data_IF_183682506568
#
_entry.id   IF_183682506568
#
_cell.length_a   1.000
_cell.length_b   1.000
_cell.length_c   1.000
_cell.angle_alpha   90.00
_cell.angle_beta   90.00
_cell.angle_gamma   90.00
#
_symmetry.space_group_name_H-M   'P 1'
#
loop_
_entity.id
_entity.type
_entity.pdbx_description
1 polymer ?
#
# COMPACT_ATOMS: atom_id res chain seq x y z
N UNK A 1 38.09 56.43 -6.87
CA UNK A 1 37.19 55.83 -6.01
C UNK A 1 35.95 55.04 -6.15
N UNK A 2 36.45 53.89 -7.37
CA UNK A 2 35.02 53.21 -7.93
C UNK A 2 34.98 51.95 -6.94
N UNK A 3 36.55 51.33 -6.60
CA UNK A 3 36.53 50.08 -6.53
C UNK A 3 35.75 49.73 -4.95
N UNK A 4 35.64 50.59 -3.73
CA UNK A 4 34.56 50.28 -2.76
C UNK A 4 33.74 50.62 -2.80
N UNK A 5 32.66 51.08 -3.73
CA UNK A 5 31.17 50.57 -3.87
C UNK A 5 31.09 49.52 -4.41
N UNK A 6 31.68 48.96 -5.43
CA UNK A 6 31.68 47.52 -6.23
C UNK A 6 31.78 46.41 -4.92
N UNK A 7 32.63 46.56 -3.90
CA UNK A 7 32.45 45.79 -2.72
C UNK A 7 31.66 45.68 -2.25
N UNK A 8 30.64 46.59 -1.74
CA UNK A 8 30.05 46.79 -0.70
C UNK A 8 28.68 46.30 -1.40
N UNK A 9 28.06 46.26 -2.62
CA UNK A 9 27.18 45.67 -3.61
C UNK A 9 27.30 44.32 -3.30
N UNK A 10 28.40 43.75 -3.75
CA UNK A 10 28.42 41.96 -3.59
C UNK A 10 28.82 41.73 -2.18
N UNK A 11 28.91 42.54 -1.42
CA UNK A 11 28.53 41.77 -0.08
C UNK A 11 27.43 41.80 0.53
N UNK A 12 26.36 43.22 0.23
CA UNK A 12 24.93 43.01 -0.18
C UNK A 12 24.44 41.81 -0.51
N UNK A 13 24.79 42.01 -1.60
CA UNK A 13 24.13 40.69 -2.77
C UNK A 13 24.22 39.43 -2.00
N UNK A 14 25.76 39.00 -1.45
CA UNK A 14 25.91 37.79 -1.11
C UNK A 14 25.32 37.63 0.11
N UNK A 15 24.72 38.64 1.34
CA UNK A 15 23.79 38.66 2.41
C UNK A 15 22.67 38.33 2.13
N UNK A 16 21.84 38.93 1.22
CA UNK A 16 20.57 38.93 0.69
C UNK A 16 20.38 37.73 -0.08
N UNK A 17 21.32 37.03 -0.89
CA UNK A 17 21.17 35.69 -1.49
C UNK A 17 21.20 34.35 -0.21
N UNK A 18 22.28 34.60 0.65
CA UNK A 18 22.30 33.83 1.93
C UNK A 18 21.06 33.69 2.95
N UNK A 19 20.67 34.85 3.14
CA UNK A 19 19.15 35.16 4.20
C UNK A 19 17.82 34.52 2.86
N UNK A 20 17.54 34.44 1.39
CA UNK A 20 16.82 34.04 0.83
C UNK A 20 17.05 32.70 0.76
N UNK A 21 18.32 32.12 0.86
CA UNK A 21 18.85 30.60 0.98
C UNK A 21 18.44 29.82 2.25
N UNK A 22 18.46 30.65 3.26
CA UNK A 22 18.25 29.82 4.72
C UNK A 22 16.47 29.37 4.92
N UNK A 23 16.22 30.04 4.30
CA UNK A 23 14.52 29.84 4.66
C UNK A 23 14.22 28.31 3.49
N UNK A 24 15.06 28.74 2.48
CA UNK A 24 14.26 27.33 1.47
C UNK A 24 14.60 26.13 1.85
N UNK A 25 16.43 25.62 2.44
CA UNK A 25 16.85 25.19 2.83
C UNK A 25 16.37 24.63 4.25
N UNK A 26 15.63 25.40 5.21
CA UNK A 26 15.02 24.76 5.88
C UNK A 26 13.57 24.27 5.61
N UNK A 27 12.71 24.44 5.15
CA UNK A 27 11.31 24.24 4.35
C UNK A 27 11.77 23.28 3.49
N UNK A 28 12.59 22.94 2.82
CA UNK A 28 13.57 21.43 2.34
C UNK A 28 13.63 20.63 3.26
N UNK A 29 13.99 21.20 3.84
CA UNK A 29 15.01 20.02 4.91
C UNK A 29 13.43 19.32 6.05
N UNK A 30 12.42 20.34 6.42
CA UNK A 30 10.97 19.95 6.91
C UNK A 30 10.49 18.65 5.93
N UNK A 31 10.35 19.24 4.66
CA UNK A 31 9.68 18.22 4.27
C UNK A 31 10.28 16.91 4.38
N UNK A 32 11.40 17.11 3.93
CA UNK A 32 12.18 15.28 3.50
C UNK A 32 11.81 14.88 4.56
N UNK A 33 12.32 15.41 6.24
CA UNK A 33 11.77 14.74 7.60
C UNK A 33 10.67 14.30 7.68
N UNK A 34 9.54 14.52 7.04
CA UNK A 34 8.65 14.44 6.94
C UNK A 34 7.97 13.27 6.66
N UNK A 35 8.41 13.23 5.28
CA UNK A 35 8.25 12.01 4.34
C UNK A 35 9.19 10.80 5.03
N UNK A 36 10.08 10.71 5.69
CA UNK A 36 11.34 9.86 6.10
C UNK A 36 9.93 9.56 7.21
N UNK A 37 9.40 10.35 8.22
CA UNK A 37 8.75 9.14 9.13
C UNK A 37 7.49 9.14 8.75
N UNK A 38 7.00 9.63 7.57
CA UNK A 38 5.82 8.82 6.81
C UNK A 38 6.00 7.38 6.81
N UNK A 39 6.91 7.54 5.93
CA UNK A 39 7.62 6.08 5.26
C UNK A 39 7.98 5.30 6.46
N UNK A 40 8.62 5.57 7.76
CA UNK A 40 8.86 4.62 8.85
C UNK A 40 7.33 4.04 9.34
N UNK A 41 6.39 5.19 9.58
CA UNK A 41 5.05 4.82 10.38
C UNK A 41 4.61 3.89 8.83
N UNK A 42 4.59 4.08 8.04
CA UNK A 42 4.47 2.59 6.84
C UNK A 42 4.44 1.57 7.13
N UNK A 43 5.91 1.42 7.21
CA UNK A 43 6.69 0.32 7.37
C UNK A 43 6.31 -0.41 9.03
N UNK A 44 6.32 0.31 9.75
CA UNK A 44 5.48 -0.01 11.26
C UNK A 44 4.60 -0.36 11.21
N UNK A 45 3.59 0.19 10.36
CA UNK A 45 2.07 -0.47 10.29
C UNK A 45 2.40 -1.53 9.64
N UNK A 46 3.01 -2.16 8.22
CA UNK A 46 2.84 -3.52 7.84
C UNK A 46 3.60 -4.46 8.69
N UNK A 47 4.69 -4.05 9.56
CA UNK A 47 4.95 -4.98 10.02
C UNK A 47 4.04 -5.64 10.97
N UNK A 48 3.50 -4.46 11.99
CA UNK A 48 2.27 -5.04 13.02
C UNK A 48 1.19 -5.76 12.50
N UNK A 49 1.01 -5.00 10.97
CA UNK A 49 -0.05 -6.11 10.33
C UNK A 49 0.12 -7.56 9.95
N UNK A 50 1.49 -8.08 9.56
CA UNK A 50 1.86 -8.85 9.69
C UNK A 50 1.47 -9.41 11.12
N UNK A 51 2.33 -9.00 12.29
CA UNK A 51 2.80 -9.82 13.33
C UNK A 51 1.46 -10.20 14.07
N UNK A 52 0.72 -8.94 14.11
CA UNK A 52 -0.62 -9.26 14.81
C UNK A 52 -1.67 -11.09 14.11
N UNK A 53 -2.03 -10.44 12.26
CA UNK A 53 -2.06 -12.04 11.95
C UNK A 53 -1.28 -13.53 11.90
N UNK A 54 -0.33 -12.91 12.57
CA UNK A 54 1.02 -14.18 12.02
C UNK A 54 0.19 -15.91 12.66
N UNK A 55 -0.77 -15.59 13.87
CA UNK A 55 -1.25 -16.61 14.22
C UNK A 55 -2.55 -17.14 13.07
N UNK A 56 -2.88 -16.86 12.57
CA UNK A 56 -3.82 -16.92 11.32
C UNK A 56 -3.28 -17.86 10.29
N UNK A 57 -2.18 -17.84 9.92
CA UNK A 57 -1.38 -18.45 8.78
C UNK A 57 -1.07 -19.67 8.81
N UNK A 58 -1.40 -20.64 9.82
CA UNK A 58 -1.56 -21.90 10.03
C UNK A 58 -3.41 -22.72 10.11
N UNK A 59 -4.11 -21.81 10.29
CA UNK A 59 -5.12 -21.47 10.66
C UNK A 59 -5.90 -22.63 9.62
N UNK A 60 -6.81 -23.59 9.44
CA UNK A 60 -6.99 -24.26 8.65
C UNK A 60 -8.48 -23.56 7.96
N UNK A 61 -8.46 -23.78 6.74
CA UNK A 61 -10.26 -23.45 6.24
C UNK A 61 -11.57 -23.80 6.93
N UNK A 62 -11.94 -23.24 7.59
CA UNK A 62 -13.19 -23.02 8.22
C UNK A 62 -14.57 -22.52 7.97
N UNK A 63 -15.63 -22.61 8.50
CA UNK A 63 -16.99 -21.95 7.83
C UNK A 63 -17.14 -21.89 6.61
N UNK A 64 -17.35 -20.83 6.14
CA UNK A 64 -17.77 -20.41 4.65
C UNK A 64 -16.37 -20.55 3.34
N UNK A 65 -15.67 -20.44 4.02
CA UNK A 65 -14.61 -21.20 3.05
C UNK A 65 -14.17 -22.55 2.54
N UNK A 66 -15.52 -23.37 2.73
CA UNK A 66 -15.76 -24.80 2.75
C UNK A 66 -16.36 -24.41 1.27
N UNK A 67 -17.95 -23.86 1.53
CA UNK A 67 -18.51 -23.53 0.69
C UNK A 67 -17.73 -22.69 -0.91
N UNK A 68 -17.19 -21.28 -0.62
CA UNK A 68 -15.98 -20.31 -1.46
C UNK A 68 -15.16 -21.32 -2.18
N UNK A 69 -14.22 -22.14 -1.57
CA UNK A 69 -12.57 -22.73 -1.32
C UNK A 69 -12.74 -24.29 -1.81
N UNK A 70 -13.19 -24.86 -0.89
CA UNK A 70 -13.13 -26.36 -0.70
C UNK A 70 -13.98 -26.80 -2.32
N UNK A 71 -15.60 -26.84 -1.82
CA UNK A 71 -16.11 -26.89 -2.45
C UNK A 71 -16.65 -26.19 -4.06
N UNK A 72 -15.99 -24.95 -4.05
CA UNK A 72 -16.31 -24.49 -5.26
C UNK A 72 -15.41 -24.74 -6.22
N UNK A 73 -16.02 -25.64 -7.49
CA UNK A 73 -14.95 -26.04 -8.50
C UNK A 73 -14.79 -24.59 -9.54
N UNK A 74 -15.14 -23.88 -10.06
CA UNK A 74 -15.20 -22.24 -10.49
C UNK A 74 -14.06 -21.94 -10.05
N UNK A 75 -13.61 -21.76 -8.60
CA UNK A 75 -12.07 -21.27 -8.64
C UNK A 75 -10.62 -22.10 -9.07
N UNK A 76 -10.89 -23.35 -9.74
CA UNK A 76 -9.94 -24.28 -9.31
C UNK A 76 -9.46 -24.23 -10.91
N UNK A 77 -8.66 -22.60 -11.00
CA UNK A 77 -7.59 -22.81 -12.47
C UNK A 77 -6.55 -23.42 -12.85
N UNK A 78 -6.59 -24.02 -13.99
CA UNK A 78 -5.23 -24.49 -14.36
C UNK A 78 -4.36 -23.77 -15.10
N UNK A 79 -5.00 -22.88 -16.33
CA UNK A 79 -4.67 -21.93 -16.53
C UNK A 79 -5.12 -20.83 -16.40
N UNK A 80 -4.31 -19.22 -16.57
CA UNK A 80 -5.13 -17.88 -16.43
C UNK A 80 -5.64 -17.11 -17.99
N UNK A 81 -6.71 -18.16 -18.15
CA UNK A 81 -7.36 -17.48 -19.44
C UNK A 81 -8.45 -16.59 -19.15
N UNK A 82 -8.73 -15.45 -19.81
CA UNK A 82 -9.78 -14.43 -19.26
C UNK A 82 -10.98 -15.22 -19.15
N UNK A 83 -11.72 -16.11 -20.02
CA UNK A 83 -12.77 -17.25 -19.65
C UNK A 83 -13.12 -17.39 -18.53
N UNK A 84 -11.76 -18.34 -17.72
CA UNK A 84 -11.98 -19.12 -16.65
C UNK A 84 -12.16 -18.13 -15.64
N UNK A 85 -11.08 -16.54 -15.70
CA UNK A 85 -11.41 -15.46 -14.56
C UNK A 85 -12.73 -15.29 -14.29
N UNK A 86 -13.51 -14.76 -15.51
CA UNK A 86 -14.80 -14.55 -15.65
C UNK A 86 -15.80 -15.71 -14.71
N UNK A 87 -15.32 -16.53 -15.38
CA UNK A 87 -15.98 -17.89 -14.39
C UNK A 87 -16.02 -17.90 -13.22
N UNK A 88 -14.65 -17.87 -12.90
CA UNK A 88 -14.17 -18.17 -11.22
C UNK A 88 -15.32 -16.79 -10.25
N UNK A 89 -15.50 -15.03 -11.26
CA UNK A 89 -16.01 -14.42 -10.38
C UNK A 89 -16.99 -14.82 -10.22
N UNK A 90 -18.04 -15.06 -11.48
CA UNK A 90 -19.39 -15.30 -11.73
C UNK A 90 -20.54 -16.25 -11.67
N UNK A 91 -19.48 -17.20 -11.67
CA UNK A 91 -20.51 -18.54 -11.35
C UNK A 91 -20.10 -19.11 -9.89
N UNK A 92 -18.70 -18.88 -9.24
CA UNK A 92 -19.03 -19.17 -7.95
C UNK A 92 -19.89 -19.02 -7.08
N UNK A 93 -20.07 -19.96 -6.20
CA UNK A 93 -21.35 -19.95 -5.30
C UNK A 93 -22.22 -18.20 -4.41
N UNK A 94 -21.52 -17.05 -4.69
CA UNK A 94 -21.72 -16.06 -4.30
C UNK A 94 -21.24 -15.09 -5.61
N UNK A 95 -21.75 -15.03 -6.78
CA UNK A 95 -21.86 -14.23 -7.54
C UNK A 95 -21.83 -12.99 -7.49
N UNK A 96 -22.03 -12.49 -6.81
CA UNK A 96 -22.39 -10.92 -6.08
C UNK A 96 -20.69 -10.59 -5.31
N UNK A 97 -19.99 -11.16 -5.67
CA UNK A 97 -18.38 -11.22 -4.34
C UNK A 97 -17.76 -11.65 -5.94
N UNK A 98 -17.66 -10.79 -7.21
CA UNK A 98 -16.29 -11.07 -8.15
C UNK A 98 -15.43 -10.95 -7.96
N UNK A 99 -15.07 -10.01 -7.07
CA UNK A 99 -13.55 -9.75 -6.90
C UNK A 99 -13.09 -10.82 -6.02
N UNK A 100 -13.60 -11.07 -4.78
CA UNK A 100 -13.30 -12.26 -3.78
C UNK A 100 -13.03 -13.71 -4.56
N UNK A 101 -14.11 -13.79 -5.60
CA UNK A 101 -13.78 -15.23 -5.82
C UNK A 101 -12.87 -15.19 -6.98
N UNK A 102 -12.15 -13.97 -7.93
CA UNK A 102 -11.61 -14.23 -8.67
C UNK A 102 -9.87 -14.29 -7.65
N UNK A 103 -10.17 -13.47 -6.72
CA UNK A 103 -9.22 -14.14 -5.60
C UNK A 103 -8.64 -14.92 -4.74
N UNK A 104 -9.62 -15.79 -4.52
CA UNK A 104 -9.86 -17.27 -4.16
C UNK A 104 -8.89 -17.98 -5.55
N UNK A 105 -10.06 -18.00 -6.97
CA UNK A 105 -9.24 -18.69 -7.87
C UNK A 105 -7.66 -18.30 -8.20
N UNK A 106 -6.92 -17.09 -8.31
CA UNK A 106 -5.88 -16.66 -8.34
C UNK A 106 -4.79 -17.40 -7.11
N UNK A 107 -5.69 -17.19 -5.93
CA UNK A 107 -4.89 -17.86 -5.05
C UNK A 107 -4.86 -20.02 -5.02
N UNK A 108 -5.58 -20.43 -5.50
CA UNK A 108 -5.62 -21.68 -5.84
C UNK A 108 -4.66 -21.95 -7.07
N UNK A 109 -4.82 -21.42 -8.07
CA UNK A 109 -3.59 -20.89 -8.96
C UNK A 109 -2.29 -21.49 -9.04
N UNK A 110 -1.84 -20.31 -7.65
CA UNK A 110 -0.32 -20.38 -7.59
C UNK A 110 -0.46 -21.53 -5.92
N UNK A 111 -1.27 -21.49 -5.45
CA UNK A 111 -1.11 -22.16 -4.15
C UNK A 111 -1.49 -23.65 -3.98
N UNK A 112 -2.29 -23.69 -4.56
CA UNK A 112 -3.42 -24.80 -4.44
C UNK A 112 -4.70 -24.90 -3.32
N UNK A 113 -4.65 -25.90 -2.13
CA UNK A 113 -4.65 -25.46 -0.76
C UNK A 113 -3.98 -25.38 0.25
N UNK A 114 -2.99 -24.83 -0.30
CA UNK A 114 -1.97 -24.48 1.20
C UNK A 114 -2.68 -23.19 1.47
N UNK A 115 -3.12 -23.27 2.68
CA UNK A 115 -3.41 -22.24 3.49
C UNK A 115 -2.95 -21.19 3.75
N UNK A 116 -1.72 -21.31 3.80
CA UNK A 116 -0.96 -20.07 3.91
C UNK A 116 -0.52 -18.92 2.64
N UNK A 117 -0.85 -19.59 1.66
CA UNK A 117 -1.03 -18.49 0.64
C UNK A 117 -2.31 -17.52 0.99
N UNK A 118 -3.44 -18.05 0.99
CA UNK A 118 -4.91 -17.64 0.99
C UNK A 118 -4.76 -16.50 2.43
N UNK A 119 -4.27 -17.16 3.41
CA UNK A 119 -4.12 -16.14 4.59
C UNK A 119 -3.03 -15.04 4.41
N UNK A 120 -1.93 -15.46 3.30
CA UNK A 120 -0.70 -13.94 3.47
C UNK A 120 -1.84 -13.53 2.12
N UNK A 121 -2.12 -13.65 1.57
CA UNK A 121 -2.99 -12.74 -0.04
C UNK A 121 -4.36 -11.68 1.16
N UNK A 122 -5.11 -12.73 1.89
CA UNK A 122 -5.47 -11.56 3.06
C UNK A 122 -4.99 -10.71 3.83
N UNK A 123 -3.51 -11.01 3.97
CA UNK A 123 -3.30 -10.04 5.49
C UNK A 123 -2.93 -9.06 4.29
N UNK A 124 -2.10 -9.00 3.11
CA UNK A 124 -1.66 -7.97 2.35
C UNK A 124 -2.98 -7.59 1.38
N UNK A 125 -3.68 -7.48 1.57
CA UNK A 125 -5.10 -7.05 0.69
C UNK A 125 -5.49 -6.02 2.11
N UNK A 126 -5.61 -6.55 3.40
CA UNK A 126 -6.05 -5.59 4.15
C UNK A 126 -5.08 -4.99 4.96
N UNK A 127 -3.67 -4.84 5.03
CA UNK A 127 -2.40 -3.78 4.88
C UNK A 127 -2.70 -3.01 3.76
N UNK A 128 -3.10 -3.21 2.54
CA UNK A 128 -3.17 -1.95 1.48
C UNK A 128 -4.28 -1.16 1.69
N UNK A 129 -5.75 -1.85 1.83
CA UNK A 129 -6.88 -1.11 2.35
C UNK A 129 -6.13 -0.43 3.05
N UNK A 130 -5.58 -0.48 4.62
CA UNK A 130 -5.34 0.45 5.55
C UNK A 130 -4.31 1.35 5.36
N UNK A 131 -3.58 1.18 4.35
CA UNK A 131 -2.60 2.18 3.64
C UNK A 131 -3.64 3.21 2.56
N UNK A 132 -4.39 2.69 1.91
CA UNK A 132 -5.10 3.62 1.53
C UNK A 132 -6.30 4.70 2.28
N UNK A 133 -6.71 3.66 3.24
CA UNK A 133 -7.30 4.74 3.89
C UNK A 133 -6.75 5.69 4.50
N UNK A 134 -5.56 5.42 4.89
CA UNK A 134 -4.92 6.45 5.34
C UNK A 134 -4.37 8.12 4.45
N UNK A 135 -3.92 6.94 3.49
CA UNK A 135 -3.84 8.64 2.23
C UNK A 135 -4.60 8.94 2.06
N UNK A 136 -5.81 8.61 1.76
CA UNK A 136 -7.40 8.98 1.62
C UNK A 136 -7.54 10.16 2.87
N UNK A 137 -7.65 9.64 3.95
CA UNK A 137 -8.02 10.45 5.14
C UNK A 137 -6.54 11.78 5.26
N UNK A 138 -5.56 11.19 5.32
CA UNK A 138 -4.47 12.27 5.21
C UNK A 138 -4.83 13.81 3.76
N UNK A 139 -4.95 12.86 2.58
CA UNK A 139 -5.19 13.99 1.78
C UNK A 139 -6.46 14.90 1.73
N UNK A 140 -7.46 14.40 1.97
CA UNK A 140 -9.03 14.50 2.68
C UNK A 140 -8.70 15.83 3.62
N UNK A 141 -7.73 15.69 4.61
CA UNK A 141 -7.78 16.29 5.79
C UNK A 141 -6.59 17.75 5.40
N UNK A 142 -5.51 17.50 4.40
CA UNK A 142 -4.79 18.35 3.67
C UNK A 142 -5.36 19.53 3.07
N UNK A 143 -6.48 19.34 2.39
CA UNK A 143 -7.59 20.28 1.68
C UNK A 143 -8.35 21.32 2.23
N UNK A 144 -9.04 20.92 3.80
CA UNK A 144 -9.49 21.22 4.56
C UNK A 144 -8.79 22.44 5.09
#
# INVERSE_FOLDING_TARGET
MGKTRQGLKNKIRRKSTAVLAEPEIKLADKGRTAVVYQIMALLVFVALGFFIYSNTLKSPFFLDDRAHIQENPHIRLTELGLKDIIAAGFKSPTSTRPIANISFALNYYFHRYNVIGYHCTNIIIHILTGIFLYLFVKDTLSIL
#
